data_IF_718947794298
#
_entry.id   IF_718947794298
#
_cell.length_a   1.000
_cell.length_b   1.000
_cell.length_c   1.000
_cell.angle_alpha   90.00
_cell.angle_beta   90.00
_cell.angle_gamma   90.00
#
_symmetry.space_group_name_H-M   'P 1'
#
loop_
_entity.id
_entity.type
_entity.pdbx_description
1 polymer ?
#
# COMPACT_ATOMS: atom_id res chain seq x y z
N UNK A 1 8.15 3.19 10.27
CA UNK A 1 8.48 4.05 9.49
C UNK A 1 9.80 4.62 10.04
N UNK A 2 10.54 5.40 9.09
CA UNK A 2 11.93 5.97 9.76
C UNK A 2 13.15 4.78 9.59
N UNK A 3 13.17 3.85 8.63
CA UNK A 3 13.63 2.58 8.77
C UNK A 3 14.64 2.41 6.89
N UNK A 4 13.26 2.31 6.50
CA UNK A 4 13.27 1.98 5.38
C UNK A 4 13.39 3.18 4.23
N UNK A 5 14.09 3.94 4.37
CA UNK A 5 14.15 5.64 3.65
C UNK A 5 14.87 5.30 2.49
N UNK A 6 15.45 5.92 1.42
CA UNK A 6 16.38 5.78 0.02
C UNK A 6 17.79 4.79 0.49
N UNK A 7 18.01 5.50 1.68
CA UNK A 7 19.66 4.70 1.81
C UNK A 7 19.37 3.49 2.08
N UNK A 8 18.38 3.30 3.04
CA UNK A 8 18.54 1.76 3.60
C UNK A 8 17.98 1.09 2.31
N UNK A 9 16.99 1.23 0.84
CA UNK A 9 16.82 0.80 -0.12
C UNK A 9 18.05 0.62 -0.86
N UNK A 10 18.86 1.68 -1.16
CA UNK A 10 19.96 1.43 -2.07
C UNK A 10 20.68 0.62 -1.22
N UNK A 11 21.17 0.89 0.31
CA UNK A 11 21.94 -0.50 0.65
C UNK A 11 21.00 -2.13 0.18
N UNK A 12 20.16 -1.79 0.78
CA UNK A 12 19.55 -3.60 -0.01
C UNK A 12 19.49 -3.92 -0.98
N UNK A 13 19.94 -2.70 -1.93
CA UNK A 13 19.67 -3.29 -3.34
C UNK A 13 21.92 -3.66 -3.93
N UNK A 14 22.19 -3.53 -3.02
CA UNK A 14 23.52 -3.75 -3.05
C UNK A 14 23.82 -5.47 -2.76
N UNK A 15 23.12 -5.89 -1.62
CA UNK A 15 22.42 -7.59 -1.25
C UNK A 15 21.68 -8.01 -2.47
N UNK A 16 21.11 -7.34 -3.22
CA UNK A 16 19.95 -8.23 -3.50
C UNK A 16 19.49 -7.19 -5.41
N UNK A 17 20.46 -7.81 -6.28
CA UNK A 17 19.80 -6.92 -7.14
C UNK A 17 18.69 -7.10 -7.92
N UNK A 18 17.63 -8.50 -7.62
CA UNK A 18 16.74 -8.83 -7.88
C UNK A 18 15.20 -9.03 -6.93
N UNK A 19 15.33 -8.23 -6.07
CA UNK A 19 14.36 -8.33 -4.99
C UNK A 19 14.04 -6.69 -5.66
N UNK A 20 12.27 -6.69 -5.60
CA UNK A 20 11.39 -5.23 -5.50
C UNK A 20 11.43 -5.04 -4.28
N UNK A 21 11.85 -3.76 -3.88
CA UNK A 21 12.16 -3.11 -2.83
C UNK A 21 11.06 -2.16 -2.73
N UNK A 22 10.11 -1.69 -1.28
CA UNK A 22 9.17 -0.80 -1.26
C UNK A 22 9.26 0.00 -0.02
N UNK A 23 8.97 1.03 -0.61
CA UNK A 23 8.75 1.98 0.24
C UNK A 23 8.07 2.34 1.37
N UNK A 24 8.42 3.01 2.59
CA UNK A 24 8.00 3.08 3.84
C UNK A 24 6.51 3.55 3.21
N UNK A 25 5.42 3.31 4.63
CA UNK A 25 4.03 3.78 4.11
C UNK A 25 4.25 5.76 3.76
N UNK A 26 3.32 5.62 2.87
CA UNK A 26 3.33 7.20 2.25
C UNK A 26 1.69 7.54 2.59
N UNK A 27 1.34 8.88 3.40
CA UNK A 27 -0.35 8.55 3.32
C UNK A 27 -0.17 9.40 2.46
N UNK A 28 -1.81 9.44 1.84
CA UNK A 28 -2.53 9.55 0.49
C UNK A 28 -2.48 11.34 0.89
N UNK A 29 -2.89 11.75 2.17
CA UNK A 29 -3.30 13.29 2.37
C UNK A 29 -1.58 13.55 2.42
N UNK A 30 -0.74 13.12 3.06
CA UNK A 30 0.61 13.64 2.81
C UNK A 30 1.23 13.64 1.49
N UNK A 31 0.81 13.39 0.39
CA UNK A 31 1.00 13.64 -0.68
C UNK A 31 0.03 14.52 -1.56
N UNK A 32 -0.81 14.78 -0.86
CA UNK A 32 -1.81 16.12 -1.36
C UNK A 32 -1.36 17.33 -0.41
N UNK A 33 -0.96 17.42 0.76
CA UNK A 33 -0.52 18.70 1.37
C UNK A 33 0.44 18.84 1.88
N UNK A 34 1.85 18.39 1.33
CA UNK A 34 2.81 18.03 1.83
C UNK A 34 4.14 18.23 0.92
N UNK A 35 5.32 17.72 1.27
CA UNK A 35 6.22 17.95 0.37
C UNK A 35 6.39 16.32 -0.32
N UNK A 36 5.70 16.65 -1.38
CA UNK A 36 5.42 15.23 -2.32
C UNK A 36 6.90 14.77 -3.23
N UNK A 37 7.47 16.05 -3.37
CA UNK A 37 9.06 15.86 -3.89
C UNK A 37 9.54 15.07 -3.11
N UNK A 38 9.70 15.38 -1.63
CA UNK A 38 10.57 14.47 -0.48
C UNK A 38 10.31 13.30 -0.75
N UNK A 39 8.64 13.23 -0.37
CA UNK A 39 8.03 12.10 -0.04
C UNK A 39 8.01 10.75 -1.29
N UNK A 40 8.29 11.03 -2.35
CA UNK A 40 8.31 10.16 -3.68
C UNK A 40 10.11 10.36 -4.16
N UNK A 41 10.86 10.59 -3.18
CA UNK A 41 12.54 10.74 -3.59
C UNK A 41 13.13 9.22 -3.67
N UNK A 42 13.27 8.85 -4.99
CA UNK A 42 13.91 7.65 -4.77
C UNK A 42 15.10 7.91 -6.16
N UNK A 43 15.99 7.24 -6.08
CA UNK A 43 17.20 6.83 -7.06
C UNK A 43 17.01 5.70 -8.28
N UNK A 44 17.38 6.27 -9.62
CA UNK A 44 17.19 4.98 -10.31
C UNK A 44 17.88 3.91 -9.58
N UNK A 45 18.97 3.85 -9.09
CA UNK A 45 19.84 2.58 -8.41
C UNK A 45 19.10 1.61 -7.33
N UNK A 46 17.82 2.34 -7.62
CA UNK A 46 17.39 1.76 -6.02
C UNK A 46 16.12 0.46 -6.86
N UNK A 47 15.68 1.18 -8.24
CA UNK A 47 14.89 0.17 -9.14
C UNK A 47 15.27 -1.68 -8.98
N UNK A 48 13.81 -2.17 -8.84
CA UNK A 48 12.55 -2.01 -9.15
C UNK A 48 12.20 -1.62 -7.77
N UNK A 49 11.48 -0.20 -7.54
CA UNK A 49 10.63 0.01 -6.55
C UNK A 49 9.08 -0.11 -6.47
N UNK A 50 8.54 -0.25 -5.40
CA UNK A 50 7.20 -0.32 -5.11
C UNK A 50 6.50 1.03 -4.03
N UNK A 51 6.02 1.89 -4.65
CA UNK A 51 5.22 2.70 -3.50
C UNK A 51 4.43 2.54 -2.78
N UNK A 52 4.01 1.99 -1.22
CA UNK A 52 3.56 1.99 -0.22
C UNK A 52 1.80 3.49 0.49
N UNK A 53 1.49 2.85 -0.26
CA UNK A 53 0.15 3.88 0.09
C UNK A 53 -0.54 3.81 1.23
N UNK A 54 -0.97 4.41 1.93
CA UNK A 54 -2.15 4.58 3.15
C UNK A 54 -2.70 5.78 3.42
N UNK A 55 -4.36 5.16 3.09
CA UNK A 55 -4.99 5.84 2.83
C UNK A 55 -6.73 5.25 3.00
N UNK A 56 -7.88 6.04 2.58
CA UNK A 56 -9.51 5.37 2.83
C UNK A 56 -10.16 6.00 1.88
N UNK A 57 -9.69 7.39 1.20
CA UNK A 57 -10.36 8.10 0.33
C UNK A 57 -10.07 7.42 -1.15
N UNK A 58 -10.89 6.96 -1.64
CA UNK A 58 -11.09 6.64 -2.95
C UNK A 58 -9.66 7.61 -3.67
N UNK A 59 -10.47 9.00 -4.00
CA UNK A 59 -10.17 9.98 -4.97
C UNK A 59 -8.85 10.84 -4.53
N UNK A 60 -8.04 10.19 -3.03
CA UNK A 60 -7.08 10.92 -2.65
C UNK A 60 -6.22 9.93 -3.23
N UNK A 61 -6.25 8.01 -2.82
CA UNK A 61 -5.49 7.37 -3.43
C UNK A 61 -5.76 7.11 -4.90
N UNK A 62 -6.07 7.69 -5.97
CA UNK A 62 -6.16 7.62 -7.23
C UNK A 62 -5.10 8.62 -7.43
N UNK A 63 -5.26 10.02 -7.26
CA UNK A 63 -3.89 11.15 -6.87
C UNK A 63 -2.93 10.77 -6.34
N UNK A 64 -2.72 9.97 -5.40
CA UNK A 64 -1.43 9.81 -4.72
C UNK A 64 -1.05 8.45 -5.92
N UNK A 65 -1.43 7.45 -6.32
CA UNK A 65 -1.11 6.63 -7.34
C UNK A 65 -0.33 6.83 -8.41
N UNK A 66 -1.39 8.09 -9.20
CA UNK A 66 -1.00 8.53 -10.33
C UNK A 66 0.48 9.36 -10.39
N UNK A 67 1.03 9.92 -8.77
CA UNK A 67 1.61 10.56 -8.68
C UNK A 67 3.29 9.76 -8.27
N UNK A 68 2.88 8.33 -7.88
CA UNK A 68 3.69 7.56 -7.84
C UNK A 68 4.27 6.48 -9.06
N UNK A 69 3.54 6.71 -9.94
CA UNK A 69 3.80 6.65 -11.41
C UNK A 69 4.51 7.02 -12.43
N UNK A 70 3.82 8.45 -11.83
CA UNK A 70 4.51 9.92 -12.86
C UNK A 70 6.11 9.69 -11.77
N UNK A 71 6.17 9.35 -11.20
CA UNK A 71 7.39 9.73 -10.16
C UNK A 71 8.63 8.74 -10.82
N UNK A 72 8.23 7.14 -11.40
CA UNK A 72 8.71 5.97 -11.67
C UNK A 72 8.64 4.92 -10.93
N UNK A 73 7.37 4.74 -9.84
CA UNK A 73 7.38 3.46 -8.97
C UNK A 73 7.27 2.51 -10.18
N UNK A 74 7.67 1.17 -10.36
CA UNK A 74 6.87 -0.08 -10.93
C UNK A 74 5.63 -0.80 -10.61
N UNK A 75 5.16 -0.40 -8.90
CA UNK A 75 4.05 -0.83 -8.48
C UNK A 75 3.46 0.22 -7.52
N UNK A 76 2.38 0.04 -7.50
CA UNK A 76 1.34 0.95 -6.55
C UNK A 76 0.79 0.18 -4.92
N UNK A 77 1.30 -0.07 -4.02
CA UNK A 77 0.72 -1.34 -3.06
C UNK A 77 -0.38 -0.07 -2.18
N UNK A 78 -1.43 -0.79 -1.80
CA UNK A 78 -2.13 -0.19 -0.44
C UNK A 78 -1.85 -0.82 0.77
N UNK A 79 -1.46 -0.29 1.90
CA UNK A 79 -1.31 -0.79 3.04
C UNK A 79 -2.65 -1.21 4.09
N UNK A 80 -3.12 -2.71 3.71
CA UNK A 80 -4.28 -2.70 4.80
C UNK A 80 -3.94 -3.75 5.73
N UNK A 81 -3.00 -3.35 6.60
CA UNK A 81 -1.91 -4.25 7.70
C UNK A 81 -1.40 -3.54 8.98
N UNK A 82 -1.31 -2.22 8.79
CA UNK A 82 -0.64 -1.54 9.91
C UNK A 82 -1.36 -1.06 10.62
N UNK A 83 -1.71 -1.84 12.26
CA UNK A 83 -1.84 -1.95 13.46
C UNK A 83 -1.70 -0.48 14.44
N UNK A 84 -1.34 -0.02 13.89
CA UNK A 84 -0.65 1.16 14.85
C UNK A 84 -1.75 2.56 15.21
N UNK A 85 -1.80 2.59 16.17
CA UNK A 85 -2.54 3.79 17.06
C UNK A 85 -2.93 4.84 15.83
N UNK A 86 -1.90 5.65 15.47
CA UNK A 86 -1.67 6.46 14.44
C UNK A 86 -2.44 6.34 13.13
N UNK A 87 -2.25 5.11 12.97
CA UNK A 87 -2.93 4.84 11.55
C UNK A 87 -4.27 4.52 11.79
N UNK A 88 -4.83 3.35 12.57
CA UNK A 88 -6.56 3.92 13.15
C UNK A 88 -6.80 4.71 13.65
N UNK A 89 -6.42 5.96 14.26
CA UNK A 89 -6.94 7.50 14.28
C UNK A 89 -7.11 8.13 12.79
N UNK A 90 -6.33 7.98 11.62
CA UNK A 90 -6.69 8.13 10.26
C UNK A 90 -7.84 7.35 9.66
N UNK A 91 -8.00 6.34 9.85
CA UNK A 91 -8.93 5.28 9.43
C UNK A 91 -8.50 4.52 8.26
N UNK A 92 -7.30 4.21 8.34
CA UNK A 92 -6.52 3.27 7.16
C UNK A 92 -5.61 1.97 8.01
N UNK A 93 -5.33 1.43 7.06
CA UNK A 93 -4.26 0.72 7.48
C UNK A 93 -5.02 -0.64 7.87
N UNK A 94 -4.80 -1.87 8.85
CA UNK A 94 -5.38 -2.91 9.83
C UNK A 94 -7.01 -2.62 9.65
N UNK A 95 -7.40 -1.45 10.10
CA UNK A 95 -8.96 -1.71 10.27
C UNK A 95 -9.77 -1.27 8.86
N UNK A 96 -9.54 -0.80 7.83
CA UNK A 96 -9.38 -1.60 6.44
C UNK A 96 -10.00 -3.11 5.89
N UNK A 97 -9.89 -3.51 6.97
CA UNK A 97 -9.83 -5.47 6.45
C UNK A 97 -11.33 -5.76 7.06
N UNK A 98 -12.12 -4.87 7.83
CA UNK A 98 -13.23 -4.97 8.19
C UNK A 98 -14.24 -4.19 6.97
N UNK A 99 -14.08 -3.70 6.47
CA UNK A 99 -14.22 -2.72 5.41
C UNK A 99 -13.97 -2.93 3.48
N UNK A 100 -14.16 -4.52 3.20
CA UNK A 100 -13.95 -4.56 1.83
C UNK A 100 -13.91 -4.03 0.89
N UNK A 101 -15.49 -3.35 0.85
CA UNK A 101 -15.87 -3.00 0.08
C UNK A 101 -15.53 -1.00 0.04
N UNK A 102 -15.29 -1.08 1.02
CA UNK A 102 -14.14 0.38 0.72
C UNK A 102 -12.76 0.34 0.07
N UNK A 103 -11.86 -0.80 0.60
CA UNK A 103 -10.97 -1.14 -0.22
C UNK A 103 -11.15 -1.33 -1.50
N UNK A 104 -12.18 -2.19 -2.13
CA UNK A 104 -12.26 -2.28 -3.27
C UNK A 104 -12.50 -1.15 -4.10
N UNK A 105 -13.14 -0.22 -3.59
CA UNK A 105 -13.43 1.16 -4.21
C UNK A 105 -11.80 1.60 -4.50
N UNK A 106 -11.06 2.16 -3.29
CA UNK A 106 -10.04 2.22 -3.54
C UNK A 106 -8.95 1.91 -4.52
N UNK A 107 -9.14 0.55 -4.26
CA UNK A 107 -8.39 -0.01 -5.89
C UNK A 107 -8.74 0.07 -7.32
N UNK A 108 -10.07 0.20 -7.49
CA UNK A 108 -10.79 0.69 -8.71
C UNK A 108 -10.48 2.00 -8.88
N UNK A 109 -9.94 2.81 -8.05
CA UNK A 109 -10.12 4.27 -8.28
C UNK A 109 -8.64 4.36 -8.82
N UNK A 110 -7.48 3.48 -7.55
CA UNK A 110 -5.84 3.26 -7.83
C UNK A 110 -5.74 2.88 -9.70
N UNK A 111 -5.99 1.77 -9.62
CA UNK A 111 -6.55 1.01 -11.45
C UNK A 111 -6.81 2.15 -12.87
N UNK A 112 -7.62 2.42 -12.28
CA UNK A 112 -8.38 3.25 -13.59
C UNK A 112 -7.41 4.55 -13.94
N UNK A 113 -6.43 4.98 -13.05
CA UNK A 113 -5.38 6.46 -13.78
C UNK A 113 -3.74 6.18 -13.77
N UNK A 114 -3.12 4.36 -13.62
CA UNK A 114 -2.17 4.13 -13.77
C UNK A 114 -2.17 2.54 -14.56
N UNK A 115 -1.02 2.30 -14.80
CA UNK A 115 -0.55 1.24 -16.20
C UNK A 115 0.20 0.25 -15.62
N UNK A 116 0.90 0.67 -14.01
CA UNK A 116 1.76 -0.50 -12.71
C UNK A 116 0.47 -1.07 -12.15
N UNK A 117 0.82 -1.94 -11.84
CA UNK A 117 0.38 -3.15 -10.42
C UNK A 117 0.00 -2.12 -9.64
N UNK A 118 -1.37 -2.69 -9.33
CA UNK A 118 -1.67 -1.89 -8.11
C UNK A 118 -2.28 -2.97 -7.26
N UNK A 119 -1.39 -3.35 -5.85
CA UNK A 119 -1.63 -4.60 -4.72
C UNK A 119 -1.88 -3.99 -3.73
N UNK A 120 -2.53 -5.15 -2.94
CA UNK A 120 -2.34 -5.10 -1.72
C UNK A 120 -1.47 -5.54 -0.36
N UNK A 121 -1.43 -5.25 0.41
CA UNK A 121 -0.46 -5.76 1.85
C UNK A 121 -1.67 -5.72 2.80
N UNK A 122 -1.73 -6.75 3.53
CA UNK A 122 -2.74 -6.67 4.37
C UNK A 122 -2.31 -7.75 5.69
N UNK A 123 -3.23 -8.33 6.33
CA UNK A 123 -3.40 -9.01 7.61
C UNK A 123 -4.05 -10.10 7.29
N UNK A 124 -4.04 -11.71 7.96
CA UNK A 124 -5.08 -11.86 8.10
C UNK A 124 -6.57 -12.19 8.79
N UNK A 125 -6.43 -11.40 9.58
CA UNK A 125 -8.01 -10.68 10.04
C UNK A 125 -7.07 -9.30 11.60
N UNK A 126 -8.50 -9.31 11.75
CA UNK A 126 -8.02 -7.98 12.99
C UNK A 126 -9.43 -8.39 14.07
N UNK A 127 -8.49 -8.23 15.20
CA UNK A 127 -9.63 -8.62 16.24
C UNK A 127 -10.45 -9.70 16.76
N UNK A 128 -11.94 -9.71 16.11
CA UNK A 128 -12.72 -10.76 16.28
C UNK A 128 -13.12 -10.90 14.93
N UNK A 129 -12.87 -10.71 13.98
CA UNK A 129 -12.67 -11.16 11.90
C UNK A 129 -11.46 -11.75 11.69
N UNK A 130 -11.31 -12.86 12.49
CA UNK A 130 -9.85 -13.53 12.19
C UNK A 130 -9.97 -15.11 10.98
N UNK A 131 -11.08 -15.29 11.09
CA UNK A 131 -11.55 -16.98 10.15
C UNK A 131 -11.15 -17.02 8.68
N UNK A 132 -11.10 -17.93 8.37
CA UNK A 132 -10.55 -17.96 7.13
C UNK A 132 -11.62 -17.75 6.04
N UNK A 133 -13.04 -17.82 6.59
CA UNK A 133 -14.15 -16.90 5.82
C UNK A 133 -13.75 -15.65 5.72
N UNK A 134 -13.95 -14.76 7.01
CA UNK A 134 -13.34 -13.06 6.68
C UNK A 134 -12.42 -13.43 5.56
N UNK A 135 -11.12 -14.22 5.53
CA UNK A 135 -9.76 -13.56 4.75
C UNK A 135 -10.59 -14.05 3.32
N UNK A 136 -11.40 -15.02 3.33
CA UNK A 136 -12.00 -15.38 1.61
C UNK A 136 -12.42 -14.36 0.94
N UNK A 137 -13.48 -13.73 2.03
CA UNK A 137 -14.39 -12.80 1.61
C UNK A 137 -13.38 -11.71 1.00
N UNK A 138 -12.76 -10.90 2.33
CA UNK A 138 -11.76 -10.05 2.11
C UNK A 138 -11.11 -10.36 0.48
N UNK A 139 -10.29 -11.11 0.64
CA UNK A 139 -9.78 -11.40 -0.70
C UNK A 139 -10.70 -11.43 -2.14
N UNK A 140 -11.66 -11.83 -1.68
CA UNK A 140 -12.80 -12.50 -3.18
C UNK A 140 -13.29 -10.88 -3.66
N UNK A 141 -13.58 -10.32 -2.30
CA UNK A 141 -13.95 -8.54 -3.07
C UNK A 141 -12.76 -7.34 -2.96
N UNK A 142 -11.63 -7.73 -2.74
CA UNK A 142 -10.83 -7.19 -3.27
C UNK A 142 -10.44 -7.17 -4.84
N UNK A 143 -9.96 -8.71 -4.68
CA UNK A 143 -9.74 -9.50 -6.61
C UNK A 143 -10.69 -8.86 -7.25
N UNK A 144 -12.31 -8.87 -7.12
CA UNK A 144 -13.19 -8.50 -7.50
C UNK A 144 -12.99 -7.01 -8.50
N UNK A 145 -12.55 -6.24 -7.87
CA UNK A 145 -12.07 -4.93 -7.84
C UNK A 145 -10.89 -4.84 -8.93
N UNK A 146 -9.60 -5.60 -8.93
CA UNK A 146 -8.91 -6.01 -9.60
C UNK A 146 -7.68 -6.05 -9.40
N UNK A 147 -7.88 -6.51 -8.00
CA UNK A 147 -6.59 -6.18 -7.18
C UNK A 147 -6.06 -7.91 -7.77
N UNK A 148 -4.21 -8.37 -8.00
CA UNK A 148 -4.73 -9.34 -8.89
C UNK A 148 -2.94 -10.14 -7.80
N UNK A 149 -2.67 -8.91 -6.74
CA UNK A 149 -1.56 -9.95 -6.24
C UNK A 149 -1.99 -8.97 -4.42
N UNK A 150 -2.00 -9.82 -3.68
CA UNK A 150 -1.97 -9.84 -2.30
C UNK A 150 -0.65 -10.20 -1.52
N UNK A 151 0.24 -9.39 -0.56
CA UNK A 151 1.37 -9.67 0.06
C UNK A 151 0.20 -10.04 1.12
N UNK A 152 0.48 -11.21 1.99
CA UNK A 152 -0.24 -11.48 3.30
C UNK A 152 0.57 -11.59 4.58
N UNK A 153 0.62 -10.82 5.15
CA UNK A 153 1.48 -11.05 6.67
C UNK A 153 0.13 -12.48 7.37
N UNK A 154 1.08 -13.26 7.76
CA UNK A 154 0.82 -14.27 8.59
C UNK A 154 0.46 -14.31 9.65
N UNK A 155 0.01 -13.40 10.13
CA UNK A 155 -0.83 -12.78 11.75
C UNK A 155 -1.84 -11.51 11.80
N UNK A 156 -2.49 -11.63 12.82
CA UNK A 156 -3.52 -11.16 13.37
C UNK A 156 -3.07 -9.59 13.37
N UNK A 157 -3.72 -8.27 13.33
CA UNK A 157 -3.96 -7.20 13.68
C UNK A 157 -4.42 -7.07 15.27
N UNK A 158 -4.01 -6.44 16.24
CA UNK A 158 -4.24 -6.80 17.27
C UNK A 158 -4.11 -5.12 17.41
#
# INVERSE_FOLDING_TARGET
MDWTDRHDRRFLRELSQNALLYTEMVTSAALEYGDRRNLLAHSPEEYPVALQLGGSDPKQLQLAAKSGEDAGFCEINLNVGCPSERVQSGSFGACLMAEPELVAQCIDAMRQCVDVPVTVKCRIGIDNQDSEAALQNFVGVVAGAGCELFVVHARKAI
#
